data_IF_723114490524
#
_entry.id   IF_723114490524
#
_cell.length_a   1.000
_cell.length_b   1.000
_cell.length_c   1.000
_cell.angle_alpha   90.00
_cell.angle_beta   90.00
_cell.angle_gamma   90.00
#
_symmetry.space_group_name_H-M   'P 1'
#
loop_
_entity.id
_entity.type
_entity.pdbx_description
1 polymer ?
#
# COMPACT_ATOMS: atom_id res chain seq x y z
N UNK A 1 -2.29 13.19 -3.14
CA UNK A 1 -2.41 11.52 -2.71
C UNK A 1 -2.28 11.01 -3.80
N UNK A 2 -2.19 9.83 -4.75
CA UNK A 2 -2.40 9.16 -5.32
C UNK A 2 -2.38 7.49 -4.45
N UNK A 3 -3.46 6.84 -5.55
CA UNK A 3 -4.15 5.51 -4.66
C UNK A 3 -3.73 4.81 -5.17
N UNK A 4 -3.36 3.94 -6.08
CA UNK A 4 -3.30 2.49 -6.89
C UNK A 4 -4.18 1.17 -6.27
N UNK A 5 -5.27 1.34 -5.72
CA UNK A 5 -5.60 -0.23 -5.98
C UNK A 5 -5.56 -1.70 -6.99
N UNK A 6 -4.95 -2.07 -7.15
CA UNK A 6 -5.16 -3.03 -7.58
C UNK A 6 -5.72 -4.71 -6.86
N UNK A 7 -5.46 -5.86 -7.81
CA UNK A 7 -6.04 -6.98 -7.22
C UNK A 7 -5.19 -7.87 -5.69
N UNK A 8 -4.18 -7.33 -5.72
CA UNK A 8 -3.20 -7.76 -4.57
C UNK A 8 -3.08 -6.77 -3.04
N UNK A 9 -2.92 -5.00 -4.17
CA UNK A 9 -1.80 -4.38 -2.81
C UNK A 9 -2.48 -3.17 -3.33
N UNK A 10 -2.43 -1.97 -2.55
CA UNK A 10 -2.58 -0.90 -2.19
C UNK A 10 -1.74 0.28 -2.23
N UNK A 11 -1.25 0.65 -3.37
CA UNK A 11 0.03 1.65 -3.45
C UNK A 11 -0.53 3.31 -3.41
N UNK A 12 0.38 3.69 -2.32
CA UNK A 12 -0.33 5.06 -1.80
C UNK A 12 1.59 5.66 -2.30
N UNK A 13 1.15 7.15 -2.68
CA UNK A 13 2.29 8.08 -2.86
C UNK A 13 1.61 9.39 -2.88
N UNK A 14 2.35 10.58 -1.85
CA UNK A 14 2.16 11.83 -2.11
C UNK A 14 3.18 12.22 -2.87
N UNK A 15 2.15 13.21 -4.44
CA UNK A 15 2.78 13.99 -5.25
C UNK A 15 2.93 15.43 -4.79
N UNK A 16 3.83 16.18 -5.46
CA UNK A 16 4.43 17.39 -5.29
C UNK A 16 5.00 18.09 -6.49
N UNK A 17 4.46 19.30 -6.93
CA UNK A 17 4.25 19.73 -8.32
C UNK A 17 4.11 18.65 -9.63
N UNK A 18 2.79 17.60 -9.24
CA UNK A 18 2.53 16.58 -10.20
C UNK A 18 3.78 15.24 -10.43
N UNK A 19 4.71 15.34 -9.61
CA UNK A 19 5.44 14.34 -8.97
C UNK A 19 5.72 13.58 -7.85
N UNK A 20 6.02 12.29 -8.05
CA UNK A 20 6.30 11.35 -6.77
C UNK A 20 7.94 11.97 -6.36
N UNK A 21 7.49 11.72 -5.05
CA UNK A 21 8.83 12.20 -3.75
C UNK A 21 9.58 10.70 -4.72
N UNK A 22 11.26 11.06 -4.34
CA UNK A 22 11.97 9.74 -4.15
C UNK A 22 12.77 9.61 -2.86
N UNK A 23 12.71 8.32 -2.34
CA UNK A 23 13.74 8.32 -1.60
C UNK A 23 15.21 7.78 -1.64
N UNK A 24 16.00 8.58 -1.22
CA UNK A 24 17.64 8.85 -2.02
C UNK A 24 18.36 7.23 -1.09
N UNK A 25 17.89 7.16 0.27
CA UNK A 25 17.97 5.93 1.00
C UNK A 25 17.70 4.47 0.57
N UNK A 26 16.49 4.59 -0.47
CA UNK A 26 15.83 3.40 -0.74
C UNK A 26 15.19 3.27 -0.15
N UNK A 27 13.74 2.29 -1.30
CA UNK A 27 12.84 2.10 -0.53
C UNK A 27 12.82 0.75 0.62
N UNK A 28 11.68 0.47 1.39
CA UNK A 28 11.74 -0.72 2.27
C UNK A 28 10.85 -1.44 2.01
N UNK A 29 11.58 -2.66 1.46
CA UNK A 29 11.11 -3.99 1.69
C UNK A 29 11.12 -5.13 2.99
N UNK A 30 10.07 -5.23 3.41
CA UNK A 30 9.54 -5.94 4.56
C UNK A 30 10.70 -5.43 5.74
N UNK A 31 11.54 -6.30 5.78
CA UNK A 31 12.63 -5.42 6.94
C UNK A 31 13.99 -4.78 6.46
N UNK A 32 14.24 -4.56 5.46
CA UNK A 32 15.01 -4.83 4.69
C UNK A 32 14.93 -2.93 3.95
N UNK A 33 16.11 -2.13 3.89
CA UNK A 33 16.05 -1.18 3.45
C UNK A 33 16.96 -1.28 1.86
N UNK A 34 16.93 -1.25 0.44
CA UNK A 34 17.32 -0.96 -0.39
C UNK A 34 18.00 -0.34 -0.55
N UNK A 35 19.07 -0.10 -1.27
CA UNK A 35 20.11 1.31 -2.44
C UNK A 35 20.24 1.82 -2.93
N UNK A 36 18.92 1.53 -3.16
CA UNK A 36 18.74 2.19 -4.81
C UNK A 36 16.97 2.81 -5.12
N UNK A 37 17.81 4.04 -5.32
CA UNK A 37 16.74 5.33 -5.78
C UNK A 37 15.32 4.61 -5.94
N UNK A 38 14.42 5.22 -5.34
CA UNK A 38 12.88 4.45 -5.64
C UNK A 38 11.57 5.91 -5.28
N UNK A 39 10.99 5.44 -5.85
CA UNK A 39 9.49 6.02 -5.76
C UNK A 39 9.09 5.93 -4.31
N UNK A 40 8.92 7.02 -3.19
CA UNK A 40 8.75 7.37 -2.02
C UNK A 40 6.95 7.18 -2.16
N UNK A 41 6.41 5.45 -1.94
CA UNK A 41 5.33 4.86 -1.90
C UNK A 41 5.12 3.99 -0.52
N UNK A 42 4.09 3.97 0.09
CA UNK A 42 3.44 3.23 0.94
C UNK A 42 2.48 1.78 0.17
N UNK A 43 3.31 0.53 0.08
CA UNK A 43 2.40 -0.51 0.01
C UNK A 43 1.91 -1.24 1.22
N UNK A 44 0.12 -1.48 0.92
CA UNK A 44 -0.24 -2.14 1.66
C UNK A 44 -0.80 -3.61 0.90
N UNK A 45 -0.74 -4.51 1.44
CA UNK A 45 -1.56 -5.60 1.27
C UNK A 45 -3.34 -6.14 1.18
N UNK A 46 -3.33 -4.79 0.65
CA UNK A 46 -5.17 -4.84 0.68
C UNK A 46 -5.50 -4.38 -0.97
N UNK A 47 -5.75 -5.35 -1.58
CA UNK A 47 -6.44 -5.06 -2.98
C UNK A 47 -7.88 -6.16 -2.88
N UNK A 48 -8.70 -6.03 -4.33
CA UNK A 48 -9.63 -6.91 -4.80
C UNK A 48 -9.23 -8.41 -4.22
N UNK A 49 -8.04 -8.93 -4.48
CA UNK A 49 -8.37 -10.07 -4.03
C UNK A 49 -7.33 -11.01 -2.84
N UNK A 50 -7.28 -9.85 -2.29
CA UNK A 50 -6.47 -9.99 -1.01
C UNK A 50 -7.80 -10.88 0.09
N UNK A 51 -7.29 -12.00 0.83
CA UNK A 51 -8.14 -12.85 1.74
C UNK A 51 -8.59 -12.23 2.51
N UNK A 52 -9.85 -13.11 2.81
CA UNK A 52 -10.34 -12.65 3.90
C UNK A 52 -10.31 -13.78 5.05
N UNK A 53 -9.95 -13.23 6.01
CA UNK A 53 -9.89 -14.34 7.24
C UNK A 53 -10.68 -13.74 8.80
N UNK A 54 -10.61 -14.30 9.58
CA UNK A 54 -11.74 -14.01 11.40
C UNK A 54 -10.79 -14.56 11.96
N UNK A 55 -10.26 -13.91 12.99
CA UNK A 55 -10.05 -13.59 14.04
C UNK A 55 -11.46 -13.57 14.94
N UNK A 56 -11.63 -14.41 15.37
CA UNK A 56 -13.46 -14.49 16.36
C UNK A 56 -14.57 -13.51 15.44
N UNK A 57 -14.69 -12.41 15.60
CA UNK A 57 -15.75 -11.37 15.19
C UNK A 57 -15.06 -10.43 14.36
N UNK A 58 -13.98 -10.63 14.07
CA UNK A 58 -13.00 -9.08 13.66
C UNK A 58 -12.10 -10.15 12.11
N UNK A 59 -12.56 -8.84 11.51
CA UNK A 59 -11.89 -9.24 9.78
C UNK A 59 -10.71 -9.16 9.90
N UNK A 60 -9.81 -9.86 9.52
CA UNK A 60 -8.70 -9.64 8.86
C UNK A 60 -8.35 -10.11 7.59
N UNK A 61 -7.46 -8.76 7.19
CA UNK A 61 -7.39 -8.96 5.50
C UNK A 61 -5.75 -8.77 4.93
N UNK A 62 -5.78 -9.89 3.89
CA UNK A 62 -4.29 -9.98 3.83
C UNK A 62 -3.35 -10.33 4.15
N UNK A 63 -2.39 -10.54 4.65
CA UNK A 63 -1.29 -10.14 3.79
C UNK A 63 -1.59 -10.87 2.56
N UNK A 64 -2.30 -12.23 2.27
CA UNK A 64 -1.76 -13.20 1.35
C UNK A 64 -3.17 -12.96 0.24
N UNK A 65 -2.66 -12.85 -1.08
CA UNK A 65 -3.30 -12.88 -2.35
C UNK A 65 -3.92 -13.88 -2.65
N UNK A 66 -5.46 -14.55 -2.85
CA UNK A 66 -6.05 -15.45 -3.53
C UNK A 66 -7.05 -15.35 -4.45
N UNK A 67 -7.24 -16.72 -4.83
CA UNK A 67 -8.46 -16.11 -6.11
C UNK A 67 -9.39 -15.91 -5.59
N UNK A 68 -10.25 -14.66 -5.72
CA UNK A 68 -11.65 -15.00 -5.57
C UNK A 68 -12.75 -15.99 -5.75
N UNK A 69 -13.63 -16.30 -5.02
CA UNK A 69 -14.74 -17.50 -5.30
C UNK A 69 -15.80 -17.50 -6.38
N UNK A 70 -15.70 -16.15 -6.35
CA UNK A 70 -16.60 -15.50 -7.70
C UNK A 70 -15.55 -16.27 -9.05
N UNK A 71 -14.40 -16.18 -9.18
CA UNK A 71 -13.56 -16.85 -10.36
C UNK A 71 -12.74 -17.85 -9.87
N UNK A 72 -12.99 -18.51 -8.95
CA UNK A 72 -12.61 -20.22 -8.53
C UNK A 72 -13.78 -21.02 -9.06
N UNK A 73 -14.83 -20.66 -8.53
CA UNK A 73 -16.08 -21.70 -8.90
C UNK A 73 -16.68 -21.36 -10.69
N UNK A 74 -16.37 -20.46 -11.37
CA UNK A 74 -16.20 -20.88 -12.73
C UNK A 74 -15.80 -22.31 -12.92
N UNK A 75 -14.91 -22.48 -12.48
CA UNK A 75 -13.98 -23.67 -13.05
C UNK A 75 -14.53 -25.01 -11.94
N UNK A 76 -15.28 -24.31 -10.92
CA UNK A 76 -15.42 -25.36 -9.65
C UNK A 76 -16.64 -25.53 -9.16
N UNK A 77 -17.89 -25.20 -10.13
CA UNK A 77 -19.23 -25.09 -9.95
C UNK A 77 -19.69 -25.62 -8.31
N UNK A 78 -19.03 -27.06 -8.02
CA UNK A 78 -19.66 -28.12 -7.03
C UNK A 78 -19.37 -27.20 -5.50
N UNK A 79 -18.38 -26.30 -5.83
CA UNK A 79 -17.82 -25.60 -4.40
C UNK A 79 -18.82 -25.20 -4.16
N UNK A 80 -19.66 -24.36 -4.77
CA UNK A 80 -20.70 -23.50 -3.88
C UNK A 80 -21.78 -24.26 -2.81
N UNK A 81 -21.98 -25.07 -3.32
CA UNK A 81 -22.60 -26.36 -2.76
C UNK A 81 -21.97 -26.43 -1.45
N UNK A 82 -20.80 -27.11 -1.42
CA UNK A 82 -19.78 -27.74 -0.58
C UNK A 82 -19.49 -26.14 0.53
N UNK A 83 -19.18 -25.10 0.06
CA UNK A 83 -19.41 -23.95 0.84
C UNK A 83 -20.12 -23.41 1.77
N UNK A 84 -21.58 -23.91 1.52
CA UNK A 84 -22.70 -23.09 1.78
C UNK A 84 -23.00 -24.19 2.95
N UNK A 85 -23.00 -25.26 3.20
CA UNK A 85 -22.94 -26.65 3.89
C UNK A 85 -21.90 -26.96 4.94
N UNK A 86 -20.54 -26.39 4.44
CA UNK A 86 -19.45 -26.70 5.32
C UNK A 86 -19.15 -25.31 6.40
N UNK A 87 -19.86 -24.23 5.79
CA UNK A 87 -19.12 -22.83 6.07
C UNK A 87 -17.75 -22.70 5.81
N UNK A 88 -17.35 -23.40 4.85
CA UNK A 88 -15.81 -22.99 4.78
C UNK A 88 -15.55 -22.40 3.52
N UNK A 89 -14.82 -21.59 3.90
CA UNK A 89 -15.06 -20.69 2.15
C UNK A 89 -13.41 -20.61 1.78
N UNK A 90 -12.38 -21.51 3.07
CA UNK A 90 -10.72 -21.68 1.78
C UNK A 90 -10.31 -23.06 1.60
N UNK A 91 -10.22 -22.98 -0.09
CA UNK A 91 -9.43 -23.91 -0.29
C UNK A 91 -8.11 -24.10 -1.28
N UNK A 92 -7.82 -25.27 -1.03
CA UNK A 92 -6.53 -25.30 -1.95
C UNK A 92 -6.63 -26.45 -2.92
N UNK A 93 -5.46 -26.03 -3.80
CA UNK A 93 -5.29 -27.04 -4.90
C UNK A 93 -3.79 -26.92 -5.80
N UNK A 94 -3.82 -27.91 -6.37
CA UNK A 94 -2.22 -27.93 -6.45
C UNK A 94 -2.26 -27.45 -8.37
N UNK A 95 -1.01 -26.70 -8.10
CA UNK A 95 -1.09 -26.16 -9.44
C UNK A 95 -1.14 -26.92 -10.80
N UNK A 96 -1.69 -26.99 -11.51
CA UNK A 96 -1.43 -27.69 -13.04
C UNK A 96 0.28 -27.77 -13.63
N UNK A 97 0.74 -28.45 -13.42
CA UNK A 97 2.36 -28.48 -14.13
C UNK A 97 3.77 -28.11 -12.45
N UNK A 98 2.87 -27.91 -11.66
CA UNK A 98 3.88 -27.84 -10.67
C UNK A 98 4.88 -28.78 -10.50
N UNK A 99 6.25 -28.41 -9.87
CA UNK A 99 7.24 -29.17 -9.87
C UNK A 99 7.67 -29.46 -8.39
N UNK A 100 7.30 -30.77 -7.98
CA UNK A 100 7.35 -30.74 -6.75
C UNK A 100 8.76 -31.43 -5.89
N UNK A 101 9.83 -30.80 -7.11
CA UNK A 101 11.12 -30.68 -7.09
C UNK A 101 11.99 -30.33 -5.41
N UNK A 102 11.54 -28.86 -5.15
CA UNK A 102 11.87 -27.86 -4.06
C UNK A 102 10.90 -27.72 -2.47
N UNK A 103 10.18 -29.14 -2.45
CA UNK A 103 9.45 -29.38 -1.37
C UNK A 103 10.13 -30.38 -0.28
N UNK A 104 9.83 -30.16 1.03
CA UNK A 104 10.43 -30.38 2.16
C UNK A 104 9.73 -31.93 2.28
N UNK A 105 10.52 -33.00 3.06
CA UNK A 105 9.39 -34.56 2.89
C UNK A 105 7.91 -33.75 3.90
N UNK A 106 7.85 -32.90 4.62
CA UNK A 106 6.16 -32.77 4.98
C UNK A 106 5.70 -32.57 4.28
N UNK A 107 6.08 -31.42 3.30
CA UNK A 107 5.40 -31.42 1.81
C UNK A 107 5.20 -31.78 0.95
N UNK A 108 6.19 -32.69 0.48
CA UNK A 108 5.99 -33.86 -0.42
C UNK A 108 4.88 -34.80 0.36
N UNK A 109 4.93 -35.02 1.27
CA UNK A 109 3.77 -35.68 1.91
C UNK A 109 1.94 -35.66 1.53
N UNK A 110 2.12 -34.39 2.07
CA UNK A 110 1.05 -33.44 1.31
C UNK A 110 0.42 -33.40 0.03
N UNK A 111 1.46 -32.92 -0.71
CA UNK A 111 1.65 -32.65 -2.06
C UNK A 111 0.92 -34.50 -3.00
N UNK A 112 1.78 -35.25 -2.29
CA UNK A 112 1.56 -36.63 -2.67
C UNK A 112 0.03 -37.32 -2.26
N UNK A 113 -0.52 -37.10 -1.35
CA UNK A 113 -1.99 -36.80 -0.46
C UNK A 113 -3.43 -36.65 -1.98
N UNK A 114 -2.65 -35.82 -1.92
CA UNK A 114 -3.82 -34.32 -2.76
C UNK A 114 -3.48 -33.78 -4.18
N UNK A 115 -2.29 -34.56 -4.65
CA UNK A 115 -2.46 -34.21 -6.35
C UNK A 115 -3.26 -35.03 -6.96
N UNK A 116 -4.30 -34.21 -8.06
CA UNK A 116 -5.13 -34.62 -8.58
C UNK A 116 -6.53 -34.55 -7.98
N UNK A 117 -6.77 -34.36 -6.97
CA UNK A 117 -7.90 -35.14 -6.30
C UNK A 117 -8.41 -33.10 -6.28
N UNK A 118 -8.40 -32.49 -6.71
CA UNK A 118 -9.20 -30.74 -7.22
C UNK A 118 -9.24 -30.43 -5.96
N UNK A 119 -10.62 -29.54 -5.43
CA UNK A 119 -10.25 -28.43 -4.28
C UNK A 119 -10.70 -29.05 -3.55
N UNK A 120 -9.33 -29.22 -2.50
CA UNK A 120 -9.82 -29.42 -0.53
C UNK A 120 -9.78 -28.44 0.07
N UNK A 121 -10.12 -28.46 0.96
CA UNK A 121 -10.17 -27.56 2.56
C UNK A 121 -9.22 -28.25 3.26
N UNK A 122 -8.27 -27.38 4.34
CA UNK A 122 -7.84 -27.69 5.23
C UNK A 122 -7.63 -29.19 5.84
N UNK A 123 -8.98 -29.55 6.68
CA UNK A 123 -9.15 -30.61 7.14
C UNK A 123 -9.59 -31.65 6.21
N UNK A 124 -10.08 -31.69 5.12
CA UNK A 124 -10.25 -32.65 3.97
C UNK A 124 -8.44 -33.01 3.46
N UNK A 125 -7.31 -32.09 3.65
CA UNK A 125 -5.80 -32.42 3.75
C UNK A 125 -5.50 -33.45 4.52
N UNK A 126 -5.90 -32.83 5.91
CA UNK A 126 -5.52 -33.16 6.91
C UNK A 126 -5.68 -34.77 7.32
N UNK A 127 -6.47 -34.56 6.80
CA UNK A 127 -7.54 -35.99 6.70
C UNK A 127 -7.08 -37.16 5.95
N UNK A 128 -6.45 -36.73 5.01
CA UNK A 128 -5.72 -37.30 3.61
C UNK A 128 -3.71 -37.68 4.30
N UNK A 129 -3.75 -37.01 5.11
CA UNK A 129 -1.84 -37.05 5.36
C UNK A 129 -2.06 -37.74 6.84
N UNK A 130 -1.49 -38.89 6.62
CA UNK A 130 -0.95 -39.41 8.05
C UNK A 130 0.14 -38.52 8.35
N UNK A 131 -0.07 -38.58 9.87
CA UNK A 131 0.91 -38.22 10.70
C UNK A 131 1.24 -36.41 10.43
N UNK A 132 0.19 -36.07 9.88
CA UNK A 132 0.24 -34.50 10.45
C UNK A 132 -0.77 -33.65 10.90
N UNK A 133 -0.70 -33.06 11.79
CA UNK A 133 -1.76 -32.70 12.47
C UNK A 133 -1.79 -31.38 12.58
N UNK A 134 -0.75 -30.66 12.14
CA UNK A 134 -1.08 -29.27 11.47
C UNK A 134 0.24 -28.84 10.53
N UNK A 135 -0.37 -28.09 10.05
CA UNK A 135 -0.04 -27.77 8.18
C UNK A 135 0.23 -26.58 7.34
N UNK A 136 -0.38 -25.94 8.74
CA UNK A 136 -0.16 -24.22 8.02
C UNK A 136 1.21 -23.69 7.60
N UNK A 137 1.86 -24.09 8.28
CA UNK A 137 3.43 -23.44 7.50
C UNK A 137 3.89 -24.27 6.04
N UNK A 138 3.53 -25.59 6.33
CA UNK A 138 3.90 -26.31 5.00
C UNK A 138 2.71 -25.66 3.85
N UNK A 139 1.43 -25.70 3.96
CA UNK A 139 0.44 -24.64 3.19
C UNK A 139 1.07 -23.69 2.79
N UNK A 140 1.34 -22.76 3.53
CA UNK A 140 2.08 -21.10 2.82
C UNK A 140 3.52 -21.42 2.48
N UNK A 141 4.12 -22.15 2.56
CA UNK A 141 5.58 -22.51 1.77
C UNK A 141 5.03 -23.31 0.07
N UNK A 142 4.15 -23.96 0.58
CA UNK A 142 3.84 -24.92 -1.12
C UNK A 142 2.97 -23.70 -1.56
N UNK A 143 2.24 -23.02 -1.34
CA UNK A 143 1.73 -21.31 -2.25
C UNK A 143 2.79 -20.63 -2.46
N UNK A 144 4.01 -20.50 -1.87
CA UNK A 144 4.69 -19.67 -2.00
C UNK A 144 6.03 -20.00 -3.13
N UNK A 145 6.38 -21.38 -3.23
CA UNK A 145 6.60 -22.19 -3.37
C UNK A 145 5.78 -22.34 -5.17
N UNK A 146 4.72 -21.68 -5.12
CA UNK A 146 4.51 -22.01 -6.84
C UNK A 146 3.23 -23.57 -6.99
N UNK A 147 3.61 -24.02 -6.08
CA UNK A 147 3.06 -25.63 -6.24
C UNK A 147 1.62 -25.88 -5.87
N UNK A 148 1.18 -24.93 -5.39
CA UNK A 148 -0.23 -25.09 -4.83
C UNK A 148 -1.38 -23.46 -4.82
N UNK A 149 -2.05 -23.27 -5.06
CA UNK A 149 -3.06 -22.02 -5.12
C UNK A 149 -4.25 -22.24 -4.06
N UNK A 150 -4.51 -21.17 -3.68
CA UNK A 150 -5.66 -20.67 -3.03
C UNK A 150 -6.69 -19.81 -3.09
N UNK A 151 -8.13 -20.49 -2.91
CA UNK A 151 -9.58 -19.73 -3.63
C UNK A 151 -9.49 -19.43 -2.09
N UNK A 152 -9.92 -18.49 -1.76
CA UNK A 152 -10.85 -17.96 -0.77
C UNK A 152 -11.86 -16.60 -0.45
N UNK A 153 -12.83 -16.30 0.07
CA UNK A 153 -13.81 -14.82 0.04
C UNK A 153 -12.71 -13.83 0.21
N UNK A 154 -13.05 -12.79 -0.94
CA UNK A 154 -11.82 -11.14 -1.13
C UNK A 154 -12.92 -10.25 -1.03
N UNK A 155 -12.23 -9.22 -1.18
CA UNK A 155 -13.17 -8.06 -1.64
C UNK A 155 -14.04 -7.82 -3.05
N UNK A 156 -13.04 -8.85 -4.12
CA UNK A 156 -14.02 -9.17 -5.32
C UNK A 156 -15.27 -9.27 -4.98
N UNK A 157 -15.74 -10.28 -4.53
CA UNK A 157 -16.66 -11.58 -3.81
C UNK A 157 -17.69 -10.74 -3.04
N UNK A 158 -17.35 -10.19 -2.15
CA UNK A 158 -17.90 -8.68 -1.96
C UNK A 158 -18.77 -7.99 -2.93
N UNK A 159 -17.80 -7.18 -3.80
CA UNK A 159 -18.05 -6.44 -4.84
C UNK A 159 -19.22 -7.13 -5.61
N UNK A 160 -18.87 -8.43 -5.87
CA UNK A 160 -20.07 -9.04 -6.93
C UNK A 160 -21.32 -9.23 -6.34
N UNK A 161 -21.09 -10.06 -4.99
CA UNK A 161 -22.68 -10.09 -4.21
C UNK A 161 -23.33 -8.81 -4.05
N UNK A 162 -22.44 -7.41 -3.80
CA UNK A 162 -23.36 -5.95 -4.04
C UNK A 162 -23.37 -5.51 -4.90
N UNK A 163 -23.15 -6.32 -6.31
CA UNK A 163 -23.60 -5.56 -7.62
C UNK A 163 -22.69 -4.52 -8.09
N UNK A 164 -21.70 -4.69 -7.23
CA UNK A 164 -20.76 -3.34 -7.47
C UNK A 164 -19.59 -4.11 -8.87
N UNK A 165 -19.68 -4.82 -9.52
CA UNK A 165 -18.87 -5.98 -10.04
C UNK A 165 -19.70 -6.94 -10.74
N UNK A 166 -19.47 -7.16 -11.96
CA UNK A 166 -20.59 -7.92 -13.11
C UNK A 166 -19.85 -9.29 -13.51
N UNK A 167 -18.22 -9.31 -13.00
CA UNK A 167 -17.59 -10.95 -13.47
C UNK A 167 -17.60 -11.31 -12.57
N UNK A 168 -17.46 -12.80 -12.55
CA UNK A 168 -17.47 -13.92 -12.15
C UNK A 168 -18.81 -14.39 -11.98
N UNK A 169 -18.37 -15.41 -11.08
CA UNK A 169 -19.66 -16.37 -10.92
C UNK A 169 -20.26 -15.86 -9.18
N UNK A 170 -21.78 -15.63 -9.75
CA UNK A 170 -22.15 -14.67 -8.64
C UNK A 170 -22.42 -15.48 -7.78
N UNK A 171 -23.04 -16.87 -7.60
CA UNK A 171 -23.15 -17.67 -6.74
C UNK A 171 -22.09 -18.30 -6.27
N UNK A 172 -20.47 -18.59 -6.61
CA UNK A 172 -19.70 -18.43 -5.72
C UNK A 172 -19.45 -17.37 -4.60
N UNK A 173 -19.26 -16.29 -5.34
CA UNK A 173 -19.93 -14.96 -4.14
C UNK A 173 -20.86 -15.22 -3.30
N UNK A 174 -21.80 -14.96 -3.75
CA UNK A 174 -22.69 -15.64 -2.53
C UNK A 174 -22.35 -16.61 -1.73
N UNK A 175 -22.24 -17.86 -1.95
CA UNK A 175 -21.85 -18.84 -1.01
C UNK A 175 -20.57 -18.23 -0.31
N UNK A 176 -20.01 -17.79 -1.02
CA UNK A 176 -18.52 -17.22 0.40
C UNK A 176 -19.37 -16.53 1.15
N UNK A 177 -20.19 -15.42 1.58
CA UNK A 177 -20.72 -14.47 2.50
C UNK A 177 -21.98 -14.92 2.99
N UNK A 178 -22.82 -16.27 2.51
CA UNK A 178 -23.24 -17.26 3.32
C UNK A 178 -22.68 -17.79 4.18
N UNK A 179 -21.39 -17.88 4.08
CA UNK A 179 -20.65 -19.05 5.37
C UNK A 179 -20.37 -17.80 6.07
N UNK A 180 -19.39 -16.84 5.43
CA UNK A 180 -19.31 -15.66 6.58
C UNK A 180 -20.86 -15.24 7.46
N UNK A 181 -21.91 -14.99 6.80
CA UNK A 181 -22.33 -14.75 7.73
C UNK A 181 -23.34 -15.85 8.89
N UNK A 182 -23.38 -16.65 8.92
CA UNK A 182 -23.24 -17.96 9.22
C UNK A 182 -22.50 -18.04 10.69
N UNK A 183 -20.63 -17.53 10.39
CA UNK A 183 -19.84 -17.41 11.39
C UNK A 183 -20.14 -15.99 11.90
N UNK A 184 -20.75 -15.08 11.91
CA UNK A 184 -20.50 -13.67 12.39
C UNK A 184 -22.35 -13.90 12.96
N UNK A 185 -23.04 -14.75 12.79
CA UNK A 185 -24.71 -14.77 12.96
C UNK A 185 -25.31 -13.51 12.98
N UNK A 186 -25.08 -12.91 11.36
CA UNK A 186 -25.94 -11.71 10.76
C UNK A 186 -26.17 -12.45 9.52
N UNK A 187 -27.60 -11.55 8.78
CA UNK A 187 -27.18 -11.46 7.61
C UNK A 187 -26.68 -11.64 6.54
N UNK A 188 -27.06 -12.39 5.53
CA UNK A 188 -25.66 -12.14 4.51
C UNK A 188 -25.64 -10.87 3.87
N UNK A 189 -26.70 -10.07 3.69
CA UNK A 189 -26.28 -8.56 3.85
C UNK A 189 -25.33 -7.63 4.32
N UNK A 190 -25.92 -8.23 5.90
CA UNK A 190 -25.02 -7.39 6.94
C UNK A 190 -23.54 -7.98 7.29
N UNK A 191 -23.77 -8.91 6.79
CA UNK A 191 -21.98 -9.41 6.71
C UNK A 191 -21.42 -8.83 5.62
N UNK A 192 -21.94 -8.91 4.39
CA UNK A 192 -21.19 -8.12 3.32
C UNK A 192 -20.94 -6.73 3.44
N UNK A 193 -22.13 -6.03 4.04
CA UNK A 193 -21.50 -4.49 4.13
C UNK A 193 -21.25 -3.91 4.76
N UNK A 194 -20.52 -4.87 6.41
CA UNK A 194 -19.79 -5.13 7.56
C UNK A 194 -18.69 -5.23 6.70
N UNK A 195 -17.92 -6.36 6.28
CA UNK A 195 -17.21 -6.49 5.79
C UNK A 195 -16.60 -5.58 4.88
N UNK A 196 -17.44 -4.98 3.66
CA UNK A 196 -17.41 -4.02 2.90
C UNK A 196 -16.84 -2.24 3.72
N UNK A 197 -17.33 -2.35 4.77
CA UNK A 197 -17.08 -1.24 5.52
C UNK A 197 -15.71 -0.98 6.27
N UNK A 198 -15.51 -2.80 6.26
CA UNK A 198 -14.18 -2.16 7.29
C UNK A 198 -13.25 -2.37 6.21
N UNK A 199 -13.04 -3.06 5.08
CA UNK A 199 -12.44 -2.82 3.78
C UNK A 199 -12.05 -1.51 3.29
N UNK A 200 -13.23 -0.54 3.20
CA UNK A 200 -13.41 0.92 3.06
C UNK A 200 -12.18 1.78 4.38
N UNK A 201 -12.74 1.31 5.49
CA UNK A 201 -12.19 1.72 6.57
C UNK A 201 -10.53 1.69 6.48
N UNK A 202 -9.69 0.41 6.19
CA UNK A 202 -8.57 0.01 5.87
C UNK A 202 -8.01 0.91 4.89
N UNK A 203 -8.17 1.01 4.23
CA UNK A 203 -8.05 1.80 3.14
C UNK A 203 -7.71 3.30 3.38
N UNK A 204 -8.64 3.77 3.95
CA UNK A 204 -8.72 5.16 4.27
C UNK A 204 -7.61 5.07 5.87
N UNK A 205 -7.72 4.36 6.46
CA UNK A 205 -6.26 4.46 7.10
C UNK A 205 -4.65 4.06 6.82
N UNK A 206 -4.87 3.88 5.48
CA UNK A 206 -3.63 3.51 4.82
C UNK A 206 -3.38 4.72 4.19
N UNK A 207 -4.32 5.47 3.42
CA UNK A 207 -4.34 6.84 3.33
C UNK A 207 -3.88 7.66 3.92
N UNK A 208 -4.44 7.76 5.60
CA UNK A 208 -4.10 8.21 6.22
C UNK A 208 -2.45 8.30 7.08
N UNK A 209 -2.21 6.93 7.35
CA UNK A 209 -1.12 6.50 7.51
C UNK A 209 0.33 7.02 6.76
N UNK A 210 0.14 6.84 5.06
CA UNK A 210 0.82 7.77 4.25
C UNK A 210 1.48 8.83 4.33
N UNK A 211 0.03 9.47 4.35
CA UNK A 211 0.24 11.00 4.73
C UNK A 211 0.82 11.60 6.00
N UNK A 212 0.91 10.69 7.16
CA UNK A 212 1.23 11.07 8.18
C UNK A 212 2.88 10.69 8.34
N UNK A 213 3.23 9.40 7.92
CA UNK A 213 4.64 9.06 7.83
C UNK A 213 5.20 9.94 6.69
N UNK A 214 4.67 11.20 5.91
CA UNK A 214 5.66 11.99 5.06
C UNK A 214 5.66 13.64 5.95
N UNK A 215 4.76 13.31 7.64
CA UNK A 215 4.40 14.38 7.93
C UNK A 215 5.02 14.31 9.68
N UNK A 216 5.37 13.35 10.32
CA UNK A 216 5.31 12.98 11.36
C UNK A 216 6.73 12.37 11.83
N UNK A 217 7.28 12.39 12.52
CA UNK A 217 8.33 11.12 13.22
C UNK A 217 7.58 10.53 14.27
N UNK A 218 7.60 9.08 14.70
CA UNK A 218 7.51 8.49 15.77
C UNK A 218 5.62 8.72 16.17
N UNK A 219 5.08 8.76 15.11
CA UNK A 219 4.12 9.19 15.65
C UNK A 219 2.86 7.50 15.67
N UNK A 220 3.53 6.85 15.20
CA UNK A 220 2.75 5.86 15.53
C UNK A 220 2.82 4.69 16.50
N UNK A 221 1.96 4.83 17.71
CA UNK A 221 1.81 3.64 19.11
C UNK A 221 0.34 3.34 19.30
N UNK A 222 0.16 2.41 20.15
CA UNK A 222 -1.64 2.29 20.23
C UNK A 222 -2.33 2.93 20.34
N UNK A 223 -2.08 4.16 20.63
CA UNK A 223 -3.31 5.29 21.49
C UNK A 223 -3.11 6.06 20.13
N UNK A 224 -2.44 5.89 19.09
CA UNK A 224 -2.67 6.82 18.10
C UNK A 224 -3.41 5.77 16.50
N UNK A 225 -3.56 4.51 16.88
CA UNK A 225 -4.02 3.88 16.17
C UNK A 225 -5.45 3.65 16.07
N UNK A 226 -5.67 3.96 17.63
CA UNK A 226 -7.06 3.86 18.13
C UNK A 226 -7.49 5.10 17.34
N UNK A 227 -6.59 6.48 17.60
CA UNK A 227 -7.10 7.69 17.26
C UNK A 227 -7.81 7.17 16.11
N UNK A 228 -6.64 7.19 15.12
CA UNK A 228 -6.60 7.41 13.57
C UNK A 228 -8.01 6.01 13.11
N UNK A 229 -8.10 4.92 13.68
CA UNK A 229 -9.17 4.21 13.50
C UNK A 229 -10.32 4.81 13.66
N UNK A 230 -10.50 5.88 14.91
CA UNK A 230 -11.83 6.66 14.81
C UNK A 230 -12.11 7.83 13.77
N UNK A 231 -11.13 8.33 13.74
CA UNK A 231 -11.10 9.11 12.81
C UNK A 231 -11.51 9.07 11.19
N UNK A 232 -11.07 7.72 10.96
CA UNK A 232 -11.37 7.03 9.25
C UNK A 232 -13.30 6.32 9.44
N UNK A 233 -13.53 6.33 10.76
CA UNK A 233 -14.63 5.10 10.22
C UNK A 233 -15.72 6.52 10.57
N UNK A 234 -16.92 5.65 10.22
CA UNK A 234 -17.91 6.31 10.06
C UNK A 234 -18.73 5.93 10.82
N UNK A 235 -18.77 5.71 12.24
CA UNK A 235 -19.45 5.18 13.28
C UNK A 235 -18.74 6.44 13.81
N UNK A 236 -19.82 6.96 13.86
CA UNK A 236 -19.73 8.33 15.26
C UNK A 236 -20.57 8.05 16.55
N UNK A 237 -19.46 8.59 17.61
CA UNK A 237 -20.42 8.80 18.82
C UNK A 237 -20.63 9.76 19.50
N UNK A 238 -21.82 9.69 19.99
CA UNK A 238 -22.84 10.88 20.34
C UNK A 238 -21.60 11.99 21.24
N UNK A 239 -20.93 11.52 22.04
CA UNK A 239 -19.79 12.08 23.08
C UNK A 239 -19.21 13.24 21.80
N UNK A 240 -17.98 12.36 21.38
CA UNK A 240 -17.41 13.43 20.52
C UNK A 240 -17.06 12.81 19.02
N UNK A 241 -16.80 13.84 18.20
CA UNK A 241 -16.53 13.54 16.40
C UNK A 241 -15.61 14.40 16.50
N UNK A 242 -14.38 13.43 15.70
CA UNK A 242 -13.33 14.06 15.54
C UNK A 242 -12.92 13.83 13.79
N UNK A 243 -12.81 14.61 12.78
CA UNK A 243 -13.06 14.37 11.66
C UNK A 243 -11.72 15.12 10.88
N UNK A 244 -10.61 14.43 10.19
CA UNK A 244 -9.66 14.72 9.61
C UNK A 244 -10.07 15.75 8.38
N UNK A 245 -9.55 17.10 7.93
CA UNK A 245 -9.32 17.54 6.51
C UNK A 245 -8.70 17.23 5.58
N UNK A 246 -8.48 17.45 4.56
CA UNK A 246 -7.43 17.25 3.79
C UNK A 246 -7.35 17.90 2.42
N UNK A 247 -6.35 18.91 2.79
CA UNK A 247 -6.48 19.97 2.18
C UNK A 247 -5.52 19.94 0.26
N UNK A 248 -5.14 18.38 0.40
CA UNK A 248 -4.68 18.14 -0.88
C UNK A 248 -5.74 17.18 -1.43
N UNK A 249 -6.40 16.78 -2.86
CA UNK A 249 -6.76 16.18 -3.52
C UNK A 249 -6.63 14.48 -3.57
N UNK A 250 -7.33 13.48 -3.64
CA UNK A 250 -6.90 12.42 -3.45
C UNK A 250 -7.50 11.59 -4.67
N UNK A 251 -6.21 11.16 -5.66
CA UNK A 251 -6.30 10.39 -7.34
C UNK A 251 -6.67 9.33 -6.77
N UNK A 252 -7.39 8.35 -7.11
CA UNK A 252 -7.78 7.01 -7.37
C UNK A 252 -7.80 6.51 -8.56
N UNK A 253 -6.61 5.18 -8.84
CA UNK A 253 -6.76 4.53 -10.29
C UNK A 253 -6.75 2.86 -9.55
N UNK A 254 -6.60 2.73 -10.36
CA UNK A 254 -6.89 0.50 -10.38
C UNK A 254 -8.31 0.20 -10.38
N UNK A 255 -8.48 -0.69 -11.29
CA UNK A 255 -10.03 -0.82 -11.23
C UNK A 255 -11.00 -1.14 -10.00
N UNK A 256 -10.47 -2.22 -8.62
CA UNK A 256 -11.17 -1.88 -8.12
C UNK A 256 -11.32 -0.62 -6.75
N UNK A 257 -10.59 0.69 -7.05
CA UNK A 257 -10.84 1.67 -6.46
C UNK A 257 -12.31 2.26 -6.24
N UNK A 258 -12.77 2.71 -7.64
CA UNK A 258 -14.04 3.23 -7.36
C UNK A 258 -15.26 2.76 -6.35
N UNK A 259 -15.03 1.64 -5.87
CA UNK A 259 -15.57 0.74 -5.23
C UNK A 259 -14.89 0.91 -3.73
N UNK A 260 -13.78 0.15 -3.77
CA UNK A 260 -13.16 0.24 -2.31
C UNK A 260 -13.03 2.22 -1.65
N UNK A 261 -12.99 3.08 -2.50
CA UNK A 261 -12.78 4.01 -2.08
C UNK A 261 -13.93 5.14 -1.90
N UNK A 262 -15.51 4.71 -2.31
CA UNK A 262 -16.42 5.41 -2.80
C UNK A 262 -16.86 6.15 -1.57
N UNK A 263 -16.69 6.08 -0.27
CA UNK A 263 -16.47 7.14 0.64
C UNK A 263 -15.67 7.79 1.25
N UNK A 264 -14.47 7.53 0.42
CA UNK A 264 -13.22 8.09 1.37
C UNK A 264 -13.11 9.39 1.25
N UNK A 265 -14.18 10.30 0.80
CA UNK A 265 -14.41 11.65 0.55
C UNK A 265 -15.14 12.18 1.95
N UNK A 266 -16.08 11.43 2.22
CA UNK A 266 -16.54 11.77 3.31
C UNK A 266 -15.72 11.29 4.98
N UNK A 267 -15.08 10.18 4.60
CA UNK A 267 -14.32 9.49 5.87
C UNK A 267 -12.83 10.45 5.70
N UNK A 268 -12.33 11.06 4.91
CA UNK A 268 -11.27 12.46 5.29
C UNK A 268 -11.43 13.86 4.72
N UNK A 269 -13.23 13.62 4.87
CA UNK A 269 -13.18 15.46 3.74
C UNK A 269 -12.42 16.11 3.00
N UNK A 270 -11.87 15.14 2.21
CA UNK A 270 -11.40 15.65 0.99
C UNK A 270 -11.38 15.20 -0.06
N UNK A 271 -11.21 15.97 -1.06
CA UNK A 271 -11.83 15.47 -2.92
C UNK A 271 -10.76 14.51 -3.37
N UNK A 272 -11.76 13.79 -3.89
CA UNK A 272 -11.62 12.09 -3.97
C UNK A 272 -11.61 12.52 -6.11
N UNK A 273 -10.78 12.33 -6.72
CA UNK A 273 -10.85 12.12 -7.69
C UNK A 273 -10.70 10.36 -8.39
N UNK A 274 -11.59 10.29 -9.39
CA UNK A 274 -11.50 9.01 -10.06
C UNK A 274 -11.68 9.52 -11.71
N UNK A 275 -10.21 9.18 -12.27
CA UNK A 275 -10.22 9.77 -13.72
C UNK A 275 -10.75 8.84 -14.36
N UNK A 276 -11.10 9.27 -15.72
CA UNK A 276 -11.57 8.66 -16.76
C UNK A 276 -10.33 7.61 -17.11
N UNK A 277 -10.77 6.32 -17.45
CA UNK A 277 -9.93 5.20 -17.46
C UNK A 277 -9.10 4.85 -16.28
N UNK A 278 -9.47 4.94 -14.93
CA UNK A 278 -8.88 4.56 -13.67
C UNK A 278 -8.38 3.48 -13.47
N UNK A 279 -9.22 2.49 -14.13
CA UNK A 279 -9.10 0.88 -14.21
C UNK A 279 -7.43 0.87 -14.99
N UNK A 280 -7.03 1.69 -15.98
CA UNK A 280 -5.70 1.17 -16.54
C UNK A 280 -4.80 2.63 -16.41
N UNK A 281 -4.81 3.04 -15.39
CA UNK A 281 -4.16 4.20 -15.25
C UNK A 281 -2.73 3.67 -15.07
N UNK A 282 -2.34 2.92 -14.88
CA UNK A 282 -0.57 2.86 -14.82
C UNK A 282 -0.40 2.54 -16.64
N UNK A 283 -0.80 1.60 -17.05
CA UNK A 283 -0.92 2.03 -18.85
C UNK A 283 -0.89 3.05 -19.25
N UNK A 284 -1.69 4.03 -19.08
CA UNK A 284 -1.50 5.37 -19.37
C UNK A 284 -0.11 6.20 -18.59
N UNK A 285 0.07 5.54 -17.71
CA UNK A 285 1.33 6.57 -16.55
C UNK A 285 2.75 6.00 -17.42
N UNK A 286 2.56 4.76 -18.08
CA UNK A 286 3.57 4.45 -18.89
C UNK A 286 3.61 4.66 -20.20
N UNK A 287 3.04 5.02 -21.03
CA UNK A 287 2.75 5.70 -22.36
C UNK A 287 2.85 7.35 -21.99
N UNK A 288 2.90 7.59 -21.01
CA UNK A 288 2.55 9.21 -21.04
C UNK A 288 4.20 9.82 -20.32
N UNK A 289 4.90 8.90 -19.75
CA UNK A 289 6.36 8.95 -19.72
C UNK A 289 7.34 10.28 -19.50
N UNK A 290 7.70 10.75 -18.93
CA UNK A 290 8.36 12.23 -18.72
C UNK A 290 9.93 11.85 -18.46
N UNK A 291 10.65 13.00 -19.37
CA UNK A 291 12.02 13.05 -18.59
C UNK A 291 12.45 13.31 -17.51
N UNK A 292 13.20 12.49 -15.96
CA UNK A 292 12.82 13.47 -15.28
C UNK A 292 14.38 12.85 -14.63
N UNK A 293 15.06 13.59 -13.36
CA UNK A 293 16.30 13.87 -12.80
C UNK A 293 16.34 14.41 -11.64
N UNK A 294 16.92 13.67 -10.31
CA UNK A 294 16.62 14.28 -9.38
C UNK A 294 17.92 14.47 -8.51
N UNK A 295 18.11 15.29 -7.44
CA UNK A 295 19.64 15.40 -6.54
C UNK A 295 18.77 15.47 -5.71
N UNK A 296 19.81 14.96 -4.74
CA UNK A 296 19.76 15.26 -2.95
C UNK A 296 21.01 16.00 -2.28
N UNK A 297 21.00 16.92 -1.72
CA UNK A 297 22.39 17.67 -0.95
C UNK A 297 21.39 17.11 0.70
N UNK A 298 22.80 17.63 1.00
CA UNK A 298 22.44 17.93 3.21
C UNK A 298 23.24 19.50 3.13
N UNK A 299 22.78 20.17 4.21
CA UNK A 299 22.87 21.05 5.34
C UNK A 299 23.62 20.56 6.57
N UNK A 300 24.45 20.78 6.69
CA UNK A 300 24.30 20.27 8.51
C UNK A 300 25.44 21.18 9.31
N UNK A 301 25.05 21.80 10.35
CA UNK A 301 25.99 22.67 11.11
C UNK A 301 27.16 21.96 11.45
N UNK A 302 28.12 23.03 11.50
CA UNK A 302 29.34 23.04 11.78
C UNK A 302 29.74 23.10 13.86
N UNK A 303 30.87 22.94 14.10
CA UNK A 303 31.32 23.29 15.42
C UNK A 303 31.44 24.68 15.72
N UNK A 304 31.77 25.36 14.51
CA UNK A 304 32.08 26.77 14.78
C UNK A 304 30.83 27.76 13.79
N UNK A 305 29.23 27.04 14.91
CA UNK A 305 27.86 27.31 14.52
C UNK A 305 27.62 28.31 12.91
N UNK A 306 28.37 27.38 12.40
CA UNK A 306 28.05 27.41 10.72
C UNK A 306 27.48 26.32 10.11
N UNK A 307 26.57 26.35 9.08
CA UNK A 307 26.31 25.57 7.70
C UNK A 307 26.79 25.23 6.74
N UNK A 308 26.85 23.69 7.04
CA UNK A 308 27.96 23.55 5.54
C UNK A 308 27.17 22.85 4.54
N UNK A 309 26.82 23.24 3.36
CA UNK A 309 25.68 22.40 2.26
C UNK A 309 26.90 21.51 1.64
N UNK A 310 26.28 20.09 1.78
CA UNK A 310 27.39 19.41 0.65
C UNK A 310 26.57 18.88 -0.49
N UNK A 311 27.01 19.67 -1.55
CA UNK A 311 26.20 19.52 -2.73
C UNK A 311 27.00 18.82 -3.91
N UNK A 312 26.90 17.80 -4.40
CA UNK A 312 27.52 16.99 -5.36
C UNK A 312 27.75 17.67 -6.47
N UNK A 313 28.85 17.15 -6.75
CA UNK A 313 29.89 17.45 -8.15
C UNK A 313 30.16 19.51 -7.93
N UNK A 314 29.59 20.17 -6.87
CA UNK A 314 30.31 21.54 -6.59
C UNK A 314 31.02 21.21 -5.27
N UNK A 315 30.96 20.71 -4.35
CA UNK A 315 31.37 20.14 -3.03
C UNK A 315 30.90 21.03 -1.92
N UNK A 316 31.54 21.76 -0.50
CA UNK A 316 30.87 21.87 0.18
C UNK A 316 31.26 23.59 0.41
N UNK A 317 29.78 24.41 0.57
CA UNK A 317 30.15 25.41 0.71
C UNK A 317 29.35 25.84 2.39
N UNK A 318 30.20 27.13 3.10
CA UNK A 318 29.41 27.16 4.32
C UNK A 318 28.89 28.52 4.40
N UNK A 319 27.73 28.66 5.30
CA UNK A 319 26.67 29.61 5.21
C UNK A 319 26.38 30.22 6.92
N UNK A 320 26.38 31.57 7.20
CA UNK A 320 26.29 31.85 8.67
C UNK A 320 24.57 31.73 9.14
N UNK A 321 23.69 31.14 8.30
CA UNK A 321 22.41 31.15 8.53
C UNK A 321 21.95 29.84 7.77
N UNK A 322 21.35 29.10 8.56
CA UNK A 322 20.34 27.74 8.27
C UNK A 322 19.51 27.94 7.09
N UNK A 323 18.90 28.86 7.12
CA UNK A 323 17.66 29.44 5.52
C UNK A 323 18.54 29.80 4.67
N UNK A 324 19.45 30.44 4.62
CA UNK A 324 20.46 30.96 3.44
C UNK A 324 21.03 29.46 2.49
N UNK A 325 21.70 28.98 3.56
CA UNK A 325 22.40 27.66 3.32
C UNK A 325 21.01 26.63 2.83
N UNK A 326 19.81 26.67 3.16
CA UNK A 326 19.29 25.66 2.56
C UNK A 326 18.24 26.63 1.19
N UNK A 327 18.21 27.94 1.23
CA UNK A 327 18.05 28.41 0.06
C UNK A 327 18.95 28.33 -1.22
N UNK A 328 20.23 28.87 -1.12
CA UNK A 328 21.49 28.46 -2.27
C UNK A 328 21.61 27.21 -2.36
N UNK A 329 21.68 25.89 -1.33
CA UNK A 329 21.14 24.61 -1.89
C UNK A 329 20.49 24.22 -3.11
N UNK A 330 18.53 24.36 -2.60
CA UNK A 330 17.74 24.63 -2.90
C UNK A 330 18.07 25.08 -4.65
N UNK A 331 18.60 26.62 -4.76
CA UNK A 331 18.74 26.94 -5.48
C UNK A 331 19.82 26.61 -6.88
N UNK A 332 21.03 26.08 -6.19
CA UNK A 332 21.70 25.28 -7.20
C UNK A 332 21.12 24.30 -7.71
N UNK A 333 20.45 23.47 -6.57
CA UNK A 333 20.16 22.18 -7.41
C UNK A 333 19.06 21.93 -8.79
N UNK A 334 17.93 23.63 -8.07
CA UNK A 334 17.09 23.19 -9.31
C UNK A 334 17.73 24.09 -10.62
N UNK A 335 18.73 24.57 -10.70
CA UNK A 335 19.36 25.28 -11.62
C UNK A 335 19.98 24.08 -12.46
N UNK A 336 20.85 22.89 -11.79
CA UNK A 336 21.53 22.19 -11.91
C UNK A 336 20.87 21.29 -13.04
N UNK A 337 19.62 20.98 -12.46
CA UNK A 337 18.74 19.53 -12.80
C UNK A 337 18.12 19.86 -13.93
N UNK A 338 17.52 21.72 -13.95
CA UNK A 338 16.77 22.37 -14.97
C UNK A 338 17.81 22.26 -16.31
N UNK A 339 19.05 22.97 -16.48
CA UNK A 339 20.12 23.07 -17.23
C UNK A 339 20.45 21.14 -18.03
N UNK A 340 20.24 19.83 -16.61
CA UNK A 340 20.73 18.41 -17.34
C UNK A 340 19.58 18.08 -18.13
N UNK A 341 18.02 18.19 -17.85
CA UNK A 341 17.28 17.85 -18.54
C UNK A 341 16.77 18.76 -19.87
N UNK A 342 16.79 20.33 -19.52
CA UNK A 342 17.27 20.85 -21.00
C UNK A 342 17.92 20.36 -21.86
N UNK A 343 19.47 19.64 -21.43
CA UNK A 343 20.21 19.26 -22.31
C UNK A 343 19.98 17.91 -23.44
N UNK A 344 18.90 17.10 -21.86
CA UNK A 344 18.55 15.95 -22.57
C UNK A 344 16.89 16.18 -23.84
N UNK A 345 17.29 17.47 -24.20
CA UNK A 345 15.72 17.93 -25.13
C UNK A 345 14.50 17.89 -24.48
N UNK A 346 14.34 17.78 -23.26
CA UNK A 346 12.77 17.84 -22.58
C UNK A 346 11.81 19.58 -22.68
N UNK A 347 11.28 19.42 -22.95
CA UNK A 347 10.37 20.87 -22.88
C UNK A 347 9.36 20.56 -22.03
N UNK A 348 8.65 22.38 -21.65
CA UNK A 348 7.94 22.32 -20.28
C UNK A 348 8.38 21.76 -18.86
N UNK A 349 9.93 22.29 -18.86
CA UNK A 349 10.45 21.61 -17.55
C UNK A 349 9.64 22.08 -15.99
N UNK A 350 9.40 21.45 -15.12
CA UNK A 350 8.65 21.71 -13.68
C UNK A 350 9.52 21.15 -12.72
N UNK A 351 9.98 22.49 -11.86
CA UNK A 351 10.80 21.66 -10.93
C UNK A 351 10.09 21.97 -9.49
N UNK A 352 10.17 20.84 -8.74
CA UNK A 352 9.98 20.15 -7.13
C UNK A 352 11.50 20.46 -6.04
N UNK A 353 10.93 21.06 -4.73
CA UNK A 353 12.11 20.73 -3.72
C UNK A 353 11.56 20.65 -3.13
N UNK A 354 12.00 19.37 -1.98
CA UNK A 354 11.22 18.89 -0.97
C UNK A 354 12.50 19.48 0.05
N UNK A 355 12.07 19.97 1.94
CA UNK A 355 13.44 19.94 2.22
C UNK A 355 13.19 18.89 3.74
N UNK A 356 13.28 18.11 4.12
CA UNK A 356 13.51 17.29 5.19
C UNK A 356 14.51 17.52 6.17
N UNK A 357 14.15 18.30 7.29
CA UNK A 357 14.58 18.39 8.68
C UNK A 357 15.03 17.18 9.60
N UNK A 358 15.95 16.71 10.08
CA UNK A 358 16.52 16.27 11.02
C UNK A 358 17.11 16.64 12.01
N UNK A 359 15.95 16.14 13.30
CA UNK A 359 16.70 16.65 14.61
C UNK A 359 17.10 15.55 15.23
N UNK A 360 18.03 16.10 16.63
CA UNK A 360 18.76 15.17 17.51
C UNK A 360 17.49 14.99 18.54
N UNK A 361 17.44 13.99 18.92
CA UNK A 361 16.33 13.74 20.14
C UNK A 361 16.98 13.74 21.29
N UNK A 362 17.62 14.80 21.47
CA UNK A 362 17.64 15.40 23.15
C UNK A 362 16.75 16.77 23.10
N UNK A 363 15.73 17.32 24.39
CA UNK A 363 15.46 18.41 24.68
C UNK A 363 14.16 18.16 24.74
N UNK A 364 12.95 18.50 25.70
CA UNK A 364 11.89 18.69 26.42
C UNK A 364 11.41 19.85 25.34
N UNK A 365 9.70 20.51 25.70
CA UNK A 365 9.42 21.50 25.15
C UNK A 365 9.60 22.55 25.73
N UNK A 366 10.39 23.52 25.21
CA UNK A 366 10.86 24.90 26.02
C UNK A 366 11.63 25.63 25.14
N UNK A 367 11.75 27.21 24.49
CA UNK A 367 12.26 27.58 24.34
C UNK A 367 12.83 27.56 22.60
N UNK A 368 12.00 28.47 21.87
CA UNK A 368 12.43 28.56 20.43
C UNK A 368 13.18 29.80 20.19
N UNK A 369 14.64 29.68 20.45
CA UNK A 369 15.35 30.45 20.00
C UNK A 369 16.55 30.32 18.82
N UNK A 370 17.11 30.80 17.99
CA UNK A 370 17.64 30.35 16.92
C UNK A 370 18.93 29.54 17.03
N UNK A 371 19.62 29.92 18.48
CA UNK A 371 20.54 29.35 18.37
C UNK A 371 20.10 27.40 19.43
N UNK A 372 18.81 27.38 19.43
CA UNK A 372 18.70 25.77 19.98
C UNK A 372 18.56 25.41 18.68
N UNK A 373 18.13 25.97 17.45
CA UNK A 373 17.84 25.39 16.39
C UNK A 373 19.42 24.39 15.84
N UNK A 374 20.50 25.21 15.92
CA UNK A 374 21.92 25.09 15.41
C UNK A 374 22.32 23.64 16.82
N UNK A 375 21.53 23.64 18.05
CA UNK A 375 22.08 22.23 18.64
C UNK A 375 20.67 21.05 18.02
N UNK A 376 19.79 21.28 17.99
CA UNK A 376 19.02 20.51 17.43
C UNK A 376 18.64 19.61 16.43
N UNK A 377 18.97 20.32 15.47
CA UNK A 377 18.86 20.11 14.11
C UNK A 377 20.39 19.12 13.89
N UNK A 378 20.23 17.92 13.59
CA UNK A 378 21.26 17.04 12.88
C UNK A 378 21.87 17.27 11.88
N UNK A 379 20.84 17.42 10.97
CA UNK A 379 21.43 17.83 9.20
C UNK A 379 19.80 17.81 8.54
N UNK A 380 19.77 18.79 7.67
CA UNK A 380 18.83 19.08 6.40
C UNK A 380 19.02 18.61 4.98
N UNK A 381 18.06 17.09 4.90
CA UNK A 381 18.48 17.14 3.18
C UNK A 381 17.71 18.05 2.24
N UNK A 382 17.64 18.44 1.57
CA UNK A 382 17.29 19.07 0.40
C UNK A 382 17.15 18.13 -0.78
N UNK A 383 16.03 17.99 -1.61
CA UNK A 383 15.76 16.92 -2.48
C UNK A 383 15.49 17.96 -3.68
N UNK A 384 15.64 17.92 -4.84
CA UNK A 384 15.14 18.71 -5.95
C UNK A 384 15.13 17.76 -7.04
N UNK A 385 14.07 17.98 -7.70
CA UNK A 385 13.24 17.19 -9.10
C UNK A 385 13.16 17.79 -10.13
N UNK A 386 13.61 18.03 -11.16
CA UNK A 386 12.71 18.18 -12.39
C UNK A 386 12.61 17.31 -13.57
N UNK A 387 11.63 17.41 -14.05
CA UNK A 387 10.71 16.65 -14.84
C UNK A 387 10.61 17.85 -16.20
N UNK A 388 10.14 16.75 -17.50
CA UNK A 388 10.11 17.54 -18.69
C UNK A 388 9.38 16.44 -19.73
N UNK A 389 8.37 17.25 -20.44
CA UNK A 389 7.69 16.49 -21.75
C UNK A 389 9.01 16.12 -22.56
N UNK A 390 9.25 14.30 -22.93
CA UNK A 390 10.35 14.11 -24.07
C UNK A 390 10.04 14.75 -25.36
N UNK A 391 10.98 14.85 -25.89
CA UNK A 391 11.36 15.36 -27.06
C UNK A 391 10.43 14.89 -28.12
N UNK A 392 9.57 15.50 -29.10
CA UNK A 392 8.16 15.49 -29.74
C UNK A 392 8.68 14.18 -30.78
N UNK A 393 9.47 13.79 -31.03
CA UNK A 393 9.88 12.52 -32.12
C UNK A 393 10.83 11.66 -31.35
N UNK A 394 9.79 11.20 -30.87
CA UNK A 394 9.66 9.07 -30.24
C UNK A 394 8.68 8.59 -31.28
#
# INVERSE_FOLDING_TARGET
VMVDIGGTSTDIAVMEGGFPQIQFEGASVGKWRTRVKAVDMSTVALGGDSKVTLDGMKFILGPDRVIPLCTYTEQHPELIERIIQSEIFEYYEIIDGASPEMLNEKEMRIYSSIVGKGPLNKMEIMNMVEGLWVIDNELRSMVQKEVLRIASLTPTDVMVFLKKFELGNKAGAEAGIIALSCRLGMTKKQAAVSLFDEIKTLVAEAVMTKVFDDRFRSWYDDGSKVLMRRLVSKVRTDTVEIMPKFKIPIVAVGAPSRYMMEDLAERLNAVVLFPEHNDVGNAIGAITSKVSESLSATVTPTPDYRFMASIPFMGSTYYTHLDTAISATRRWLENYLSKKIADMGATNVRCSTKIKTYMATEGGVGDWEEEAIARSVNFVEVISRVVGDPPQNY
#
